data_IF_352576120892
#
_entry.id   IF_352576120892
#
_cell.length_a   1.000
_cell.length_b   1.000
_cell.length_c   1.000
_cell.angle_alpha   90.00
_cell.angle_beta   90.00
_cell.angle_gamma   90.00
#
_symmetry.space_group_name_H-M   'P 1'
#
loop_
_entity.id
_entity.type
_entity.pdbx_description
1 polymer ?
#
# COMPACT_ATOMS: atom_id res chain seq x y z
N UNK A 1 20.49 10.00 1.26
CA UNK A 1 19.39 9.09 1.49
C UNK A 1 18.46 8.24 0.49
N UNK A 2 17.81 7.21 1.38
CA UNK A 2 17.60 6.47 -0.33
C UNK A 2 16.46 5.74 0.81
N UNK A 3 15.12 6.07 -0.80
CA UNK A 3 14.14 5.19 -0.03
C UNK A 3 14.27 3.47 -0.24
N UNK A 4 13.78 3.42 0.74
CA UNK A 4 13.50 1.58 0.33
C UNK A 4 12.33 0.55 0.77
N UNK A 5 12.05 -0.14 0.00
CA UNK A 5 10.57 -0.85 -0.10
C UNK A 5 10.61 -1.63 1.48
N UNK A 6 9.26 -1.41 1.89
CA UNK A 6 8.93 -2.10 3.06
C UNK A 6 7.39 -2.60 3.06
N UNK A 7 7.33 -4.02 3.89
CA UNK A 7 6.10 -4.51 3.60
C UNK A 7 5.29 -3.91 5.05
N UNK A 8 3.78 -3.66 4.76
CA UNK A 8 3.33 -3.48 5.97
C UNK A 8 1.72 -4.51 5.60
N UNK A 9 1.81 -4.84 7.00
CA UNK A 9 0.80 -5.45 7.23
C UNK A 9 -0.41 -4.53 7.33
N UNK A 10 -1.48 -5.36 6.55
CA UNK A 10 -2.97 -4.58 7.02
C UNK A 10 -4.06 -5.45 7.17
N UNK A 11 -4.97 -4.93 7.38
CA UNK A 11 -6.75 -5.68 7.82
C UNK A 11 -6.60 -6.13 5.98
N UNK A 12 -6.75 -7.22 6.02
CA UNK A 12 -7.42 -7.93 4.49
C UNK A 12 -8.51 -7.18 4.18
N UNK A 13 -8.56 -7.25 2.80
CA UNK A 13 -9.89 -6.24 2.18
C UNK A 13 -9.59 -4.93 2.12
N UNK A 14 -8.71 -4.48 3.39
CA UNK A 14 -8.74 -3.08 3.51
C UNK A 14 -7.11 -2.29 2.71
N UNK A 15 -6.54 -2.85 1.91
CA UNK A 15 -5.23 -2.68 1.38
C UNK A 15 -5.99 -1.54 0.56
N UNK A 16 -6.36 -1.03 -0.41
CA UNK A 16 -6.70 0.23 -0.88
C UNK A 16 -6.98 1.44 -0.03
N UNK A 17 -7.81 1.01 0.81
CA UNK A 17 -8.02 2.39 1.71
C UNK A 17 -7.00 2.47 2.33
N UNK A 18 -5.73 1.85 2.57
CA UNK A 18 -4.92 1.88 3.42
C UNK A 18 -4.27 2.58 2.51
N UNK A 19 -3.61 2.30 1.62
CA UNK A 19 -2.50 3.14 0.81
C UNK A 19 -3.44 4.61 0.37
N UNK A 20 -4.54 5.05 0.47
CA UNK A 20 -5.30 6.00 -0.07
C UNK A 20 -4.70 6.65 0.97
N UNK A 21 -5.29 6.26 2.52
CA UNK A 21 -5.08 6.57 3.10
C UNK A 21 -3.43 7.59 3.64
N UNK A 22 -2.14 6.16 3.23
CA UNK A 22 -1.15 6.92 3.92
C UNK A 22 -0.71 7.95 2.75
N UNK A 23 -1.30 8.00 1.38
CA UNK A 23 -1.12 8.66 0.35
C UNK A 23 -1.18 10.10 1.15
N UNK A 24 -2.90 10.39 1.84
CA UNK A 24 -3.63 11.42 2.18
C UNK A 24 -2.58 11.97 3.35
N UNK A 25 -1.84 10.92 4.59
CA UNK A 25 -1.33 11.50 5.18
C UNK A 25 0.11 12.05 5.07
N UNK A 26 1.03 11.22 4.25
CA UNK A 26 2.09 12.26 3.53
C UNK A 26 1.71 13.43 3.42
N UNK A 27 0.38 13.69 2.44
CA UNK A 27 0.36 14.94 1.90
C UNK A 27 0.52 16.54 3.31
N UNK A 28 -0.39 15.59 4.44
CA UNK A 28 -0.98 16.29 5.66
C UNK A 28 0.39 16.75 5.99
N UNK A 29 0.88 15.56 6.21
CA UNK A 29 2.70 16.38 7.05
C UNK A 29 3.12 16.51 6.53
N UNK A 30 3.35 16.50 5.56
CA UNK A 30 4.50 17.31 4.23
C UNK A 30 5.47 16.18 4.18
N UNK A 31 5.66 15.03 4.15
CA UNK A 31 6.63 13.99 4.36
C UNK A 31 6.48 13.17 3.18
N UNK A 32 6.50 13.94 1.78
CA UNK A 32 6.37 13.65 0.47
C UNK A 32 7.75 13.39 -0.14
N UNK A 33 9.11 13.76 0.67
CA UNK A 33 10.35 13.52 -0.15
C UNK A 33 10.54 12.27 1.08
N UNK A 34 10.14 11.72 2.08
CA UNK A 34 10.15 10.60 2.92
C UNK A 34 9.75 9.18 2.09
N UNK A 35 8.82 9.39 1.11
CA UNK A 35 8.03 8.47 0.61
C UNK A 35 8.04 8.60 -0.84
N UNK A 36 8.15 7.53 -1.28
CA UNK A 36 7.95 7.13 -2.90
C UNK A 36 6.92 6.81 -3.86
N UNK A 37 6.87 5.26 -3.95
CA UNK A 37 5.54 4.83 -4.41
C UNK A 37 5.18 4.10 -3.17
N UNK A 38 3.10 3.81 -3.04
CA UNK A 38 2.58 2.78 -2.53
C UNK A 38 2.43 2.07 -3.52
N UNK A 39 2.13 0.68 -3.23
CA UNK A 39 1.76 -0.56 -3.59
C UNK A 39 1.07 -1.27 -2.81
N UNK A 40 -0.13 -2.01 -4.32
CA UNK A 40 -0.92 -3.12 -3.24
C UNK A 40 -0.44 -3.92 -4.27
N UNK A 41 0.32 -4.94 -3.37
CA UNK A 41 0.06 -6.47 -5.00
C UNK A 41 -0.77 -7.16 -5.43
N UNK A 42 -1.05 -6.61 -6.31
CA UNK A 42 -2.24 -6.97 -7.21
C UNK A 42 -1.65 -8.28 -8.64
N UNK A 43 -2.51 -9.00 -9.14
CA UNK A 43 -2.15 -9.34 -10.48
C UNK A 43 -3.80 -9.51 -10.71
N UNK A 44 -3.56 -8.86 -12.07
CA UNK A 44 -4.33 -8.05 -13.10
C UNK A 44 -4.67 -10.07 -13.88
N UNK A 45 -5.54 -10.27 -13.34
CA UNK A 45 -6.29 -11.33 -14.72
C UNK A 45 -7.67 -10.52 -15.40
N UNK A 46 -6.86 -11.26 -16.93
CA UNK A 46 -7.99 -10.92 -17.96
C UNK A 46 -8.48 -12.64 -18.31
N UNK A 47 -9.54 -12.76 -18.31
CA UNK A 47 -10.61 -13.78 -18.45
C UNK A 47 -11.37 -13.69 -19.56
N UNK A 48 -11.26 -14.60 -20.67
CA UNK A 48 -11.83 -14.80 -21.80
C UNK A 48 -13.40 -15.70 -21.66
N UNK A 49 -14.46 -15.18 -21.13
CA UNK A 49 -15.55 -16.06 -20.86
C UNK A 49 -16.73 -15.55 -22.23
N UNK A 50 -17.45 -16.86 -22.52
CA UNK A 50 -18.79 -16.56 -23.54
C UNK A 50 -18.08 -15.72 -24.84
N UNK A 51 -16.84 -15.54 -25.18
CA UNK A 51 -16.59 -13.98 -26.37
C UNK A 51 -16.28 -13.05 -25.24
N UNK A 52 -16.55 -12.74 -24.01
CA UNK A 52 -16.27 -11.05 -23.41
C UNK A 52 -14.81 -11.61 -22.82
N UNK A 53 -14.41 -10.27 -22.74
CA UNK A 53 -13.26 -10.23 -21.96
C UNK A 53 -13.72 -9.31 -20.35
N UNK A 54 -12.96 -9.98 -19.44
CA UNK A 54 -13.62 -10.00 -18.29
C UNK A 54 -12.03 -9.56 -17.83
N UNK A 55 -11.92 -8.35 -16.85
CA UNK A 55 -10.74 -7.76 -16.14
C UNK A 55 -11.09 -8.18 -14.71
N UNK A 56 -10.02 -8.84 -13.67
CA UNK A 56 -10.14 -9.02 -12.49
C UNK A 56 -9.31 -8.35 -11.62
N UNK A 57 -9.21 -7.74 -10.73
CA UNK A 57 -7.85 -8.30 -9.78
C UNK A 57 -7.70 -8.98 -8.36
N UNK A 58 -6.67 -9.83 -8.74
CA UNK A 58 -6.58 -10.91 -7.51
C UNK A 58 -5.35 -10.04 -6.92
N UNK A 59 -5.43 -9.60 -5.34
CA UNK A 59 -4.35 -9.70 -4.05
C UNK A 59 -3.85 -11.28 -4.56
N UNK A 60 -1.92 -11.04 -4.66
CA UNK A 60 -1.20 -11.72 -4.47
C UNK A 60 -1.01 -12.05 -3.04
N UNK A 61 -1.02 -11.26 -2.22
CA UNK A 61 -0.63 -11.22 -0.49
C UNK A 61 -2.00 -10.25 -0.22
N UNK A 62 -2.89 -10.72 0.28
CA UNK A 62 -4.07 -10.14 0.72
C UNK A 62 -3.93 -9.75 2.19
N UNK A 63 -3.84 -8.28 2.75
CA UNK A 63 -3.16 -7.78 4.18
C UNK A 63 -1.94 -7.13 3.59
N UNK A 64 -1.27 -7.52 2.68
CA UNK A 64 -0.19 -6.33 2.49
C UNK A 64 0.26 -6.06 1.78
N UNK A 65 0.95 -4.36 2.18
CA UNK A 65 0.84 -3.27 1.04
C UNK A 65 2.51 -2.82 0.71
N UNK A 66 3.32 -2.63 -0.15
CA UNK A 66 4.69 -2.03 -0.22
C UNK A 66 4.42 -0.60 0.34
N UNK A 67 4.97 -0.18 0.97
CA UNK A 67 5.43 1.21 0.51
C UNK A 67 7.55 1.63 0.27
N UNK A 68 7.53 2.55 -0.84
CA UNK A 68 8.74 2.75 -0.62
C UNK A 68 9.10 4.55 0.22
N UNK A 69 9.76 3.83 1.21
CA UNK A 69 9.92 4.75 2.09
C UNK A 69 11.20 5.01 2.85
N UNK A 70 11.90 5.98 3.46
CA UNK A 70 12.86 6.07 4.21
C UNK A 70 12.57 6.20 5.58
N UNK A 71 12.91 5.10 6.33
CA UNK A 71 12.60 5.25 8.19
C UNK A 71 13.31 5.56 8.98
N UNK A 72 12.07 6.38 9.25
CA UNK A 72 12.53 7.73 10.23
C UNK A 72 11.53 8.04 11.54
N UNK A 73 11.50 8.02 12.83
CA UNK A 73 10.88 7.96 13.58
C UNK A 73 9.05 8.90 13.48
N UNK A 74 9.32 9.76 12.52
CA UNK A 74 7.72 10.77 11.74
C UNK A 74 7.41 9.20 10.79
N UNK A 75 8.01 9.23 9.94
CA UNK A 75 7.42 8.40 8.81
C UNK A 75 7.25 7.27 9.25
N UNK A 76 8.19 6.57 10.46
CA UNK A 76 7.50 4.88 11.09
C UNK A 76 5.97 5.25 11.78
N UNK A 77 6.12 6.52 12.25
CA UNK A 77 4.78 6.87 13.06
C UNK A 77 3.44 7.19 11.94
N UNK A 78 3.54 7.94 11.28
CA UNK A 78 2.96 8.44 9.83
C UNK A 78 2.19 6.76 9.84
N UNK A 79 3.15 5.73 9.21
CA UNK A 79 2.28 4.68 8.96
C UNK A 79 1.84 3.72 9.75
N UNK A 80 2.27 3.72 10.86
CA UNK A 80 1.85 3.10 12.26
C UNK A 80 0.48 3.51 12.47
N UNK A 81 0.19 4.38 13.01
CA UNK A 81 -1.09 4.96 13.22
C UNK A 81 -2.16 4.95 12.35
N UNK A 82 -1.68 4.47 10.76
CA UNK A 82 -2.49 5.07 10.20
C UNK A 82 -3.97 3.39 10.06
N UNK A 83 -4.94 4.15 10.03
CA UNK A 83 -6.33 3.07 10.10
C UNK A 83 -6.07 1.79 9.15
N UNK A 84 -6.32 0.77 9.78
CA UNK A 84 -6.44 -0.96 9.07
C UNK A 84 -5.06 -1.14 9.10
N UNK A 85 -3.81 -0.49 9.21
CA UNK A 85 -2.79 -0.58 9.60
C UNK A 85 -2.06 -1.71 11.03
N UNK A 86 -1.57 -2.77 10.62
CA UNK A 86 -1.35 -3.96 12.12
C UNK A 86 0.24 -3.22 11.94
N UNK A 87 0.90 -3.38 11.24
CA UNK A 87 2.18 -2.42 11.35
C UNK A 87 3.21 -2.98 10.47
N UNK A 88 4.71 -3.29 10.68
CA UNK A 88 5.47 -3.59 9.66
C UNK A 88 5.55 -4.68 9.43
N UNK A 89 6.02 -5.74 8.51
CA UNK A 89 6.59 -7.03 8.87
C UNK A 89 7.94 -6.48 8.81
#
# INVERSE_FOLDING_TARGET
MSLQWYVVHAYSGFENQVKKSLEDRVKRFSLEEKFGQILVPTEEVVEMRDGQKRKSDRKFFPGYVLVQMEMADDSWHLVKDCPKVMGFI
#
